data_IF_713584405069
#
_entry.id   IF_713584405069
#
_cell.length_a   1.000
_cell.length_b   1.000
_cell.length_c   1.000
_cell.angle_alpha   90.00
_cell.angle_beta   90.00
_cell.angle_gamma   90.00
#
_symmetry.space_group_name_H-M   'P 1'
#
loop_
_entity.id
_entity.type
_entity.pdbx_description
1 polymer ?
#
# COMPACT_ATOMS: atom_id res chain seq x y z
N UNK A 1 -11.55 -0.66 14.63
CA UNK A 1 -11.27 0.23 13.75
C UNK A 1 -10.20 1.26 14.75
N UNK A 2 -10.61 1.62 15.69
CA UNK A 2 -9.98 2.54 16.45
C UNK A 2 -8.75 2.26 16.84
N UNK A 3 -8.44 1.15 17.36
CA UNK A 3 -7.14 0.99 17.67
C UNK A 3 -6.29 0.04 16.74
N UNK A 4 -6.61 0.29 15.23
CA UNK A 4 -5.78 -0.16 14.35
C UNK A 4 -5.13 1.28 13.99
N UNK A 5 -6.30 2.36 13.47
CA UNK A 5 -6.14 3.95 12.75
C UNK A 5 -5.00 4.20 14.08
N UNK A 6 -4.92 4.11 15.64
CA UNK A 6 -4.13 4.35 16.31
C UNK A 6 -3.27 3.95 16.35
N UNK A 7 -2.45 2.66 16.15
CA UNK A 7 -1.31 1.77 15.73
C UNK A 7 -0.62 2.04 14.19
N UNK A 8 -1.41 2.97 13.28
CA UNK A 8 -0.52 3.71 12.09
C UNK A 8 -0.35 4.65 12.33
N UNK A 9 -1.17 5.31 13.29
CA UNK A 9 -0.73 6.97 13.77
C UNK A 9 0.35 6.78 14.28
N UNK A 10 0.49 5.71 15.58
CA UNK A 10 1.83 5.63 16.19
C UNK A 10 2.86 5.30 15.49
N UNK A 11 2.57 4.21 14.44
CA UNK A 11 4.14 3.85 13.63
C UNK A 11 4.45 5.17 12.69
N UNK A 12 3.47 5.77 12.18
CA UNK A 12 4.02 7.11 11.30
C UNK A 12 4.40 8.17 12.62
N UNK A 13 4.19 8.34 13.61
CA UNK A 13 4.71 9.26 14.54
C UNK A 13 6.04 8.58 15.35
N UNK A 14 5.68 7.68 15.42
CA UNK A 14 7.28 6.69 15.78
C UNK A 14 8.34 7.08 14.87
N UNK A 15 7.75 6.70 13.57
CA UNK A 15 8.56 7.18 11.87
C UNK A 15 9.60 8.66 11.97
N UNK A 16 8.49 9.87 12.29
CA UNK A 16 8.54 10.87 12.62
C UNK A 16 9.19 11.27 13.41
N UNK A 17 9.57 10.43 14.81
CA UNK A 17 9.92 10.76 16.26
C UNK A 17 11.37 10.40 16.21
N UNK A 18 11.83 9.85 15.43
CA UNK A 18 13.19 8.78 15.34
C UNK A 18 14.04 10.38 14.42
N UNK A 19 13.49 11.16 14.21
CA UNK A 19 13.94 12.15 13.44
C UNK A 19 14.85 13.08 14.21
N UNK A 20 14.37 13.35 15.38
CA UNK A 20 14.98 14.24 16.34
C UNK A 20 16.57 14.36 16.51
N UNK A 21 17.25 13.09 15.76
CA UNK A 21 18.56 12.77 16.17
C UNK A 21 19.54 13.50 14.86
N UNK A 22 19.49 12.81 13.65
CA UNK A 22 20.01 13.38 12.46
C UNK A 22 19.91 14.34 11.37
N UNK A 23 20.64 14.93 11.37
CA UNK A 23 20.36 15.81 9.92
C UNK A 23 20.61 15.79 9.17
N UNK A 24 20.56 14.48 8.19
CA UNK A 24 20.77 14.15 7.02
C UNK A 24 19.83 14.50 6.07
N UNK A 25 18.76 14.14 6.37
CA UNK A 25 17.48 14.61 5.25
C UNK A 25 16.15 13.96 5.73
N UNK A 26 15.08 14.67 6.06
CA UNK A 26 13.49 13.99 5.93
C UNK A 26 13.32 14.97 5.15
N UNK A 27 11.67 13.71 4.67
CA UNK A 27 11.24 14.47 3.52
C UNK A 27 9.54 13.67 4.36
N UNK A 28 8.68 14.62 3.49
CA UNK A 28 7.15 14.14 3.74
C UNK A 28 6.33 14.67 2.74
N UNK A 29 5.77 13.63 2.22
CA UNK A 29 4.73 14.05 0.41
C UNK A 29 3.57 13.62 0.95
N UNK A 30 2.71 13.69 -0.14
CA UNK A 30 1.28 13.89 -0.17
C UNK A 30 1.47 12.73 -1.86
N UNK A 31 0.76 11.62 -2.46
CA UNK A 31 0.80 11.20 -3.92
C UNK A 31 -0.58 10.87 -4.10
N UNK A 32 -1.10 10.64 -5.50
CA UNK A 32 -1.92 10.20 -5.78
C UNK A 32 -1.54 8.84 -6.60
N UNK A 33 -2.34 7.78 -6.05
CA UNK A 33 -1.98 6.35 -6.63
C UNK A 33 -3.30 5.89 -7.49
N UNK A 34 -2.50 4.30 -8.46
CA UNK A 34 -3.48 3.66 -8.90
C UNK A 34 -3.48 1.80 -8.78
N UNK A 35 -3.43 1.98 -7.64
CA UNK A 35 -3.30 0.17 -7.36
C UNK A 35 -4.00 -0.75 -7.88
N UNK A 36 -3.38 -1.32 -8.07
CA UNK A 36 -3.85 -2.75 -8.94
C UNK A 36 -3.60 -4.09 -7.82
N UNK A 37 -4.57 -4.72 -7.35
CA UNK A 37 -4.38 -6.27 -6.66
C UNK A 37 -4.74 -6.96 -7.09
N UNK A 38 -3.97 -8.60 -7.04
CA UNK A 38 -4.00 -9.75 -8.02
C UNK A 38 -4.21 -10.52 -6.44
N UNK A 39 -4.88 -11.23 -6.59
CA UNK A 39 -5.69 -12.45 -5.36
C UNK A 39 -5.05 -13.56 -6.56
N UNK A 40 -4.34 -14.22 -6.18
CA UNK A 40 -4.86 -15.81 -6.25
C UNK A 40 -4.96 -16.34 -5.03
N UNK A 41 -6.22 -17.29 -5.25
CA UNK A 41 -6.35 -18.13 -4.15
C UNK A 41 -7.18 -19.69 -4.65
N UNK A 42 -7.16 -20.56 -3.84
CA UNK A 42 -7.64 -21.95 -4.36
C UNK A 42 -8.91 -22.37 -3.07
N UNK A 43 -10.27 -22.76 -3.31
CA UNK A 43 -11.08 -23.40 -2.49
C UNK A 43 -11.33 -24.93 -2.88
N UNK A 44 -12.13 -25.94 -2.55
CA UNK A 44 -12.63 -27.02 -2.44
C UNK A 44 -12.08 -27.89 -3.91
N UNK A 45 -10.75 -26.96 -4.41
CA UNK A 45 -10.20 -27.58 -5.90
C UNK A 45 -10.82 -26.50 -6.95
N UNK A 46 -11.08 -25.58 -6.22
CA UNK A 46 -11.62 -24.56 -7.74
C UNK A 46 -10.32 -23.56 -7.30
N UNK A 47 -9.95 -23.16 -8.59
CA UNK A 47 -8.79 -21.79 -8.25
C UNK A 47 -9.75 -20.47 -8.86
N UNK A 48 -9.79 -19.65 -7.72
CA UNK A 48 -10.13 -18.40 -7.76
C UNK A 48 -8.58 -17.30 -8.38
N UNK A 49 -9.35 -16.48 -8.66
CA UNK A 49 -8.64 -15.30 -9.29
C UNK A 49 -9.07 -13.76 -8.95
N UNK A 50 -8.92 -12.83 -8.23
CA UNK A 50 -9.40 -11.61 -7.86
C UNK A 50 -8.28 -10.52 -8.58
N UNK A 51 -9.21 -9.34 -9.02
CA UNK A 51 -8.38 -8.30 -9.84
C UNK A 51 -9.19 -7.08 -8.89
N UNK A 52 -8.40 -6.38 -8.11
CA UNK A 52 -9.39 -4.86 -8.25
C UNK A 52 -8.40 -4.06 -8.10
N UNK A 53 -9.36 -2.78 -8.97
CA UNK A 53 -8.62 -2.18 -9.55
C UNK A 53 -8.92 -0.82 -8.78
N UNK A 54 -8.15 0.31 -8.00
CA UNK A 54 -8.30 1.35 -7.02
C UNK A 54 -8.14 2.82 -7.81
N UNK A 55 -8.17 3.61 -7.72
CA UNK A 55 -7.46 4.91 -6.81
C UNK A 55 -7.54 5.07 -5.56
N UNK A 56 -6.16 6.19 -5.30
CA UNK A 56 -6.31 6.38 -4.07
C UNK A 56 -5.17 7.69 -3.88
N UNK A 57 -5.01 7.84 -2.45
CA UNK A 57 -4.50 9.46 -2.10
C UNK A 57 -3.65 8.52 -0.59
N UNK A 58 -2.60 8.82 -0.96
CA UNK A 58 -1.69 8.62 0.39
C UNK A 58 -0.88 9.58 0.35
N UNK A 59 -0.11 9.94 1.37
CA UNK A 59 1.06 10.08 2.26
C UNK A 59 2.19 9.54 2.50
N UNK A 60 3.94 9.78 1.99
CA UNK A 60 4.90 8.86 2.63
C UNK A 60 5.66 9.84 3.50
N UNK A 61 6.34 9.26 4.09
CA UNK A 61 7.50 9.81 4.82
C UNK A 61 8.79 9.25 4.92
N UNK A 62 10.14 10.09 4.30
CA UNK A 62 11.37 9.10 4.12
C UNK A 62 12.18 10.03 5.35
N UNK A 63 13.07 9.10 6.14
CA UNK A 63 14.19 9.87 7.31
C UNK A 63 15.36 9.46 6.91
N UNK A 64 16.34 9.95 6.91
CA UNK A 64 17.63 9.44 6.54
C UNK A 64 18.32 9.59 7.55
N UNK A 65 19.21 8.46 8.20
CA UNK A 65 20.02 8.51 9.75
C UNK A 65 22.02 8.47 8.88
N UNK A 66 21.89 7.91 7.57
CA UNK A 66 22.97 8.67 6.82
C UNK A 66 22.91 8.64 5.42
N UNK A 67 24.14 9.22 4.84
CA UNK A 67 23.79 9.74 3.36
C UNK A 67 23.07 8.26 2.58
N UNK A 68 23.50 7.40 2.62
CA UNK A 68 22.77 6.28 2.02
C UNK A 68 21.42 5.33 2.92
N UNK A 69 21.29 5.28 3.81
CA UNK A 69 20.21 4.82 4.42
C UNK A 69 19.32 5.40 5.73
N UNK A 70 17.77 4.78 5.86
CA UNK A 70 17.19 5.40 6.54
C UNK A 70 16.31 4.62 6.66
N UNK A 71 14.54 5.45 6.89
CA UNK A 71 13.88 4.38 7.28
C UNK A 71 12.53 5.16 6.51
N UNK A 72 11.69 4.30 5.53
CA UNK A 72 10.35 5.10 4.80
C UNK A 72 8.97 4.28 5.29
N UNK A 73 8.03 5.43 4.99
CA UNK A 73 7.05 4.51 5.40
C UNK A 73 5.64 5.41 4.27
N UNK A 74 4.79 4.84 3.84
CA UNK A 74 3.53 5.10 3.15
C UNK A 74 2.60 4.34 3.47
N UNK A 75 1.30 5.46 3.77
CA UNK A 75 0.02 5.09 3.90
C UNK A 75 -0.55 5.50 3.13
N UNK A 76 -1.55 4.86 1.93
CA UNK A 76 -2.99 4.86 1.08
C UNK A 76 -3.99 4.36 2.00
N UNK A 77 -5.30 5.43 1.30
CA UNK A 77 -6.51 5.33 1.09
C UNK A 77 -7.21 4.98 -0.35
N UNK A 78 -7.48 3.74 0.06
CA UNK A 78 -7.91 2.90 -1.23
C UNK A 78 -9.45 3.50 -2.02
N UNK A 79 -9.81 3.66 -2.51
CA UNK A 79 -11.23 3.69 -3.41
C UNK A 79 -11.36 2.66 -4.11
N UNK A 80 -11.44 1.44 -4.02
CA UNK A 80 -11.80 0.70 -5.29
C UNK A 80 -12.76 0.88 -6.14
N UNK A 81 -12.43 0.67 -7.45
CA UNK A 81 -13.41 1.32 -8.52
C UNK A 81 -14.13 0.30 -8.93
N UNK A 82 -13.52 -1.40 -9.24
CA UNK A 82 -14.53 -2.30 -9.64
C UNK A 82 -13.69 -3.64 -8.65
N UNK A 83 -14.25 -4.74 -8.60
CA UNK A 83 -13.48 -6.32 -8.37
C UNK A 83 -13.95 -7.10 -9.22
N UNK A 84 -13.25 -7.91 -9.71
CA UNK A 84 -13.44 -8.72 -10.89
C UNK A 84 -12.92 -9.93 -10.40
N UNK A 85 -13.60 -11.00 -10.87
CA UNK A 85 -13.33 -12.59 -9.60
C UNK A 85 -13.72 -13.37 -10.97
N UNK A 86 -12.41 -13.99 -11.31
CA UNK A 86 -12.29 -15.19 -11.84
C UNK A 86 -12.73 -16.72 -11.11
N UNK A 87 -13.52 -17.85 -11.30
CA UNK A 87 -13.30 -18.87 -11.05
C UNK A 87 -13.71 -19.69 -11.92
N UNK A 88 -12.65 -20.59 -11.98
CA UNK A 88 -12.09 -21.68 -12.78
C UNK A 88 -12.52 -23.20 -12.09
N UNK A 89 -13.21 -23.83 -12.37
CA UNK A 89 -13.81 -25.32 -12.38
C UNK A 89 -14.01 -25.96 -13.25
N UNK A 90 -14.08 -27.50 -13.20
CA UNK A 90 -14.12 -28.45 -14.40
C UNK A 90 -12.92 -27.96 -15.86
N UNK A 91 -12.29 -27.18 -15.79
CA UNK A 91 -11.91 -26.44 -17.21
C UNK A 91 -12.89 -25.10 -18.00
N UNK A 92 -13.68 -25.36 -17.11
CA UNK A 92 -14.46 -23.92 -17.45
C UNK A 92 -14.41 -22.08 -16.84
N UNK A 93 -14.14 -21.63 -16.87
CA UNK A 93 -13.62 -19.76 -16.13
C UNK A 93 -14.60 -19.49 -16.25
N UNK A 94 -15.27 -18.77 -15.44
CA UNK A 94 -16.55 -17.89 -14.95
C UNK A 94 -16.24 -16.32 -14.45
N UNK A 95 -16.26 -15.62 -15.10
CA UNK A 95 -16.13 -14.32 -14.53
C UNK A 95 -16.76 -13.48 -13.75
N UNK A 96 -17.53 -12.42 -12.39
CA UNK A 96 -18.30 -11.37 -11.89
C UNK A 96 -17.17 -10.41 -12.10
N UNK A 97 -17.82 -9.05 -12.57
CA UNK A 97 -17.41 -8.06 -12.00
C UNK A 97 -18.07 -7.00 -11.40
N UNK A 98 -18.10 -6.93 -10.26
CA UNK A 98 -18.76 -5.45 -9.63
C UNK A 98 -17.92 -4.56 -9.13
N UNK A 99 -18.53 -2.91 -9.34
CA UNK A 99 -18.41 -2.18 -9.23
C UNK A 99 -18.83 -1.77 -7.80
N UNK A 100 -18.11 -0.12 -7.47
CA UNK A 100 -18.34 0.28 -6.31
C UNK A 100 -19.55 0.86 -6.26
N UNK A 101 -20.79 0.95 -7.22
CA UNK A 101 -22.21 1.09 -7.14
C UNK A 101 -22.96 -0.30 -6.49
N UNK A 102 -22.29 -1.44 -6.50
CA UNK A 102 -23.15 -2.06 -5.96
C UNK A 102 -22.64 -2.67 -4.46
N UNK A 103 -21.96 -1.87 -3.92
CA UNK A 103 -22.06 -1.55 -2.51
C UNK A 103 -21.92 -0.33 -1.68
N UNK A 104 -22.60 0.10 -0.77
CA UNK A 104 -22.56 1.15 0.75
C UNK A 104 -21.81 1.62 0.76
N UNK A 105 -20.47 0.77 1.09
CA UNK A 105 -19.09 1.24 0.86
C UNK A 105 -17.87 0.37 0.42
N UNK A 106 -17.12 0.76 -0.04
CA UNK A 106 -15.87 0.34 -0.57
C UNK A 106 -15.22 1.14 -0.55
N UNK A 107 -13.96 0.54 0.54
CA UNK A 107 -12.39 1.30 0.83
C UNK A 107 -11.94 0.76 1.70
N UNK A 108 -10.44 1.07 0.84
CA UNK A 108 -8.81 0.14 1.90
C UNK A 108 -8.06 1.03 1.72
N UNK A 109 -7.05 0.29 2.82
CA UNK A 109 -6.15 0.56 2.87
C UNK A 109 -4.41 0.01 2.62
N UNK A 110 -3.70 0.72 2.61
CA UNK A 110 -2.64 -0.12 2.02
C UNK A 110 -1.50 0.59 2.91
N UNK A 111 -0.32 0.22 3.46
CA UNK A 111 0.53 0.87 3.94
C UNK A 111 1.91 -0.09 4.02
N UNK A 112 2.95 0.39 3.92
CA UNK A 112 4.55 -0.31 3.24
C UNK A 112 5.33 0.55 4.52
N UNK A 113 6.16 -0.17 4.90
CA UNK A 113 7.25 0.38 5.81
C UNK A 113 8.30 -0.92 5.95
N UNK A 114 9.97 -0.07 5.67
CA UNK A 114 10.85 -0.40 5.54
C UNK A 114 12.12 0.55 5.79
N UNK A 115 13.18 -0.49 5.50
CA UNK A 115 14.25 0.83 5.34
C UNK A 115 14.51 1.32 4.30
N UNK A 116 15.14 2.73 4.30
CA UNK A 116 15.07 3.44 2.94
C UNK A 116 16.16 3.67 2.71
N UNK A 117 16.72 2.53 1.29
CA UNK A 117 18.22 2.84 0.72
C UNK A 117 18.08 4.06 -0.21
N UNK A 118 19.68 4.64 -0.46
CA UNK A 118 19.13 5.73 -1.07
C UNK A 118 20.70 4.99 -2.50
N UNK A 119 19.69 4.69 -3.45
CA UNK A 119 20.72 4.12 -4.86
C UNK A 119 21.64 5.37 -5.45
N UNK A 120 20.72 6.81 -5.81
CA UNK A 120 21.34 7.66 -6.21
C UNK A 120 20.87 8.65 -5.47
N UNK A 121 21.81 9.86 -5.34
CA UNK A 121 21.42 11.02 -4.53
C UNK A 121 22.60 12.64 -5.84
N UNK A 122 21.83 13.12 -5.86
CA UNK A 122 22.23 14.62 -6.56
C UNK A 122 22.02 15.78 -5.86
N UNK A 123 22.28 17.06 -6.31
CA UNK A 123 21.63 18.35 -5.91
C UNK A 123 19.89 18.12 -6.15
N UNK A 124 19.42 17.52 -7.74
CA UNK A 124 18.18 17.86 -8.54
C UNK A 124 17.71 16.42 -8.18
N UNK A 125 17.85 15.32 -7.62
CA UNK A 125 17.34 14.36 -7.63
C UNK A 125 17.76 13.59 -6.27
N UNK A 126 17.07 12.36 -6.24
CA UNK A 126 17.47 11.05 -5.21
C UNK A 126 16.61 10.48 -5.70
N UNK A 127 17.14 8.69 -5.76
CA UNK A 127 16.32 7.94 -6.52
C UNK A 127 16.79 7.00 -4.60
N UNK A 128 15.63 6.39 -4.81
CA UNK A 128 15.22 5.39 -3.37
C UNK A 128 14.91 4.03 -3.41
N UNK A 129 14.80 2.79 -3.08
CA UNK A 129 14.47 1.64 -3.09
C UNK A 129 14.30 1.38 -1.28
N UNK A 130 12.84 0.75 -0.95
CA UNK A 130 12.77 0.98 0.58
C UNK A 130 11.96 -0.82 0.31
N UNK A 131 12.33 -1.78 0.39
CA UNK A 131 12.00 -2.82 1.01
C UNK A 131 11.56 -2.77 2.78
N UNK A 132 10.14 -3.56 2.98
CA UNK A 132 9.87 -3.69 3.64
C UNK A 132 8.51 -4.86 3.95
N UNK A 133 7.83 -3.72 5.19
CA UNK A 133 6.39 -5.11 5.45
C UNK A 133 5.44 -4.59 4.83
N UNK A 134 4.65 -4.80 4.41
CA UNK A 134 3.42 -4.66 3.36
C UNK A 134 2.20 -5.20 3.85
N UNK A 135 0.91 -4.16 4.49
CA UNK A 135 0.29 -4.71 5.20
C UNK A 135 -1.08 -3.82 3.99
N UNK A 136 -2.07 -4.66 3.88
CA UNK A 136 -3.61 -4.22 2.72
C UNK A 136 -4.93 -4.72 3.93
N UNK A 137 -5.91 -3.52 3.77
CA UNK A 137 -7.12 -3.67 4.43
C UNK A 137 -8.13 -3.49 3.10
N UNK A 138 -8.87 -4.57 3.10
CA UNK A 138 -10.39 -4.08 1.56
C UNK A 138 -11.23 -4.57 2.48
N UNK A 139 -12.49 -3.47 2.98
CA UNK A 139 -14.05 -3.09 3.81
C UNK A 139 -14.88 -2.67 2.43
N UNK A 140 -15.97 -4.32 2.29
CA UNK A 140 -16.48 -4.12 1.40
C UNK A 140 -17.95 -4.26 2.40
N UNK A 141 -18.89 -2.97 2.13
CA UNK A 141 -20.30 -3.36 2.78
C UNK A 141 -21.77 -3.22 1.89
N UNK A 142 -22.19 -4.70 1.43
CA UNK A 142 -23.51 -4.49 0.96
C UNK A 142 -24.61 -4.78 1.80
N UNK A 143 -25.59 -5.92 1.78
CA UNK A 143 -25.84 -6.43 2.58
C UNK A 143 -25.38 -7.30 4.21
N UNK A 144 -24.06 -7.90 3.84
CA UNK A 144 -23.32 -7.72 5.37
C UNK A 144 -21.72 -6.74 4.92
N UNK A 145 -21.12 -7.22 5.86
CA UNK A 145 -19.90 -6.27 5.65
C UNK A 145 -18.77 -7.28 5.95
N UNK A 146 -17.94 -7.32 4.73
CA UNK A 146 -16.72 -8.41 4.58
C UNK A 146 -15.42 -7.29 5.06
N UNK A 147 -14.71 -7.32 5.44
CA UNK A 147 -12.98 -6.88 5.58
C UNK A 147 -12.18 -8.10 5.37
N UNK A 148 -11.57 -7.73 4.56
CA UNK A 148 -9.80 -8.30 4.45
C UNK A 148 -8.62 -7.83 4.49
N UNK A 149 -8.00 -8.55 5.20
CA UNK A 149 -6.70 -8.06 5.46
C UNK A 149 -5.36 -8.59 4.94
N UNK A 150 -4.92 -8.37 4.34
CA UNK A 150 -3.69 -9.12 3.94
C UNK A 150 -1.79 -8.69 4.27
N UNK A 151 -1.04 -9.50 4.72
CA UNK A 151 0.22 -9.13 5.05
C UNK A 151 1.20 -9.74 4.92
N UNK A 152 2.45 -8.83 4.11
CA UNK A 152 3.55 -10.18 3.49
C UNK A 152 4.78 -8.85 3.47
N UNK A 153 5.35 -8.93 2.25
CA UNK A 153 6.53 -7.96 1.91
C UNK A 153 6.47 -7.46 0.72
N UNK A 154 7.12 -6.01 0.59
CA UNK A 154 7.03 -5.44 -0.59
C UNK A 154 8.05 -4.34 -0.55
N UNK A 155 8.41 -3.65 -1.97
CA UNK A 155 9.66 -2.39 -2.28
C UNK A 155 8.69 -1.61 -2.51
N UNK A 156 8.92 -0.28 -2.16
CA UNK A 156 8.61 1.25 -3.08
C UNK A 156 10.12 1.18 -3.67
N UNK A 157 9.92 2.03 -5.03
CA UNK A 157 10.63 2.67 -5.95
C UNK A 157 10.50 3.65 -5.79
N UNK A 158 11.18 4.74 -5.35
CA UNK A 158 10.88 6.24 -5.61
C UNK A 158 11.60 7.21 -6.02
N UNK A 159 11.56 7.81 -6.74
CA UNK A 159 12.26 8.81 -7.65
C UNK A 159 11.60 10.47 -6.97
N UNK A 160 12.95 11.14 -6.34
CA UNK A 160 12.50 12.23 -5.88
C UNK A 160 13.28 13.45 -7.02
N UNK A 161 12.89 14.80 -7.70
CA UNK A 161 12.84 15.41 -8.77
C UNK A 161 13.12 16.73 -7.25
N UNK A 162 14.23 17.26 -7.37
CA UNK A 162 13.66 18.61 -6.39
C UNK A 162 13.70 19.94 -7.04
N UNK A 163 12.74 20.52 -6.36
CA UNK A 163 12.93 22.16 -6.74
C UNK A 163 13.20 23.03 -5.93
N UNK A 164 13.45 24.54 -6.15
CA UNK A 164 13.95 25.01 -4.63
C UNK A 164 14.69 24.47 -3.68
N UNK A 165 13.94 24.88 -2.58
CA UNK A 165 14.96 24.79 -1.43
C UNK A 165 14.17 23.52 -0.67
N UNK A 166 13.29 23.54 -0.88
CA UNK A 166 12.44 22.35 0.28
C UNK A 166 11.56 21.62 -0.74
N UNK A 167 11.39 22.07 -1.50
CA UNK A 167 9.80 21.03 -2.81
C UNK A 167 10.79 19.89 -2.84
N UNK A 168 9.71 19.04 -3.39
CA UNK A 168 10.27 18.12 -4.75
C UNK A 168 8.99 17.51 -5.02
N UNK A 169 8.90 16.70 -6.75
CA UNK A 169 8.12 15.96 -6.92
C UNK A 169 8.48 14.79 -6.86
N UNK A 170 7.68 13.88 -6.90
CA UNK A 170 7.75 12.45 -6.70
C UNK A 170 6.95 11.31 -7.58
N UNK A 171 7.89 10.32 -8.39
CA UNK A 171 7.62 9.60 -9.39
C UNK A 171 8.20 8.32 -8.81
N UNK A 172 7.40 6.74 -8.87
CA UNK A 172 7.15 5.55 -8.86
C UNK A 172 6.52 4.36 -7.95
N UNK A 173 6.52 4.21 -7.25
CA UNK A 173 5.42 3.09 -6.85
C UNK A 173 5.88 1.69 -5.72
N UNK A 174 4.59 1.27 -5.58
CA UNK A 174 4.87 -0.35 -4.77
C UNK A 174 4.98 -1.59 -5.54
N UNK A 175 5.38 -2.20 -4.67
CA UNK A 175 5.80 -3.43 -5.64
C UNK A 175 5.28 -4.80 -4.33
N UNK A 176 4.40 -4.97 -4.34
CA UNK A 176 3.86 -5.90 -2.80
C UNK A 176 3.61 -7.48 -2.87
N UNK A 177 4.13 -8.34 -2.27
CA UNK A 177 3.54 -9.86 -2.25
C UNK A 177 3.35 -10.31 -0.98
N UNK A 178 1.84 -10.30 -0.80
CA UNK A 178 0.91 -10.45 0.46
C UNK A 178 0.65 -12.02 0.63
N UNK A 179 1.08 -12.97 1.62
CA UNK A 179 1.07 -14.52 1.69
C UNK A 179 0.25 -14.88 2.89
N UNK A 180 0.28 -13.90 3.76
CA UNK A 180 -0.78 -14.40 5.18
C UNK A 180 -2.35 -13.21 4.94
N UNK A 181 -3.23 -14.00 4.89
CA UNK A 181 -4.71 -13.49 3.99
C UNK A 181 -5.62 -14.19 5.68
N UNK A 182 -6.56 -12.92 6.08
CA UNK A 182 -7.62 -13.10 6.86
C UNK A 182 -8.69 -12.20 6.32
N UNK A 183 -10.21 -12.87 6.98
CA UNK A 183 -11.29 -11.90 6.25
C UNK A 183 -12.35 -12.12 7.55
N UNK A 184 -13.00 -11.24 7.81
CA UNK A 184 -14.03 -11.31 8.61
C UNK A 184 -15.47 -10.65 8.03
N UNK A 185 -16.33 -11.40 8.22
CA UNK A 185 -17.60 -11.33 7.79
C UNK A 185 -18.46 -11.45 9.09
N UNK A 186 -19.36 -10.28 8.75
CA UNK A 186 -19.96 -10.06 10.12
C UNK A 186 -19.45 -10.40 11.39
N UNK A 187 -18.77 -10.32 11.59
CA UNK A 187 -17.39 -10.51 13.01
C UNK A 187 -17.35 -11.24 13.11
N UNK A 188 -17.27 -12.52 12.14
CA UNK A 188 -16.66 -13.97 12.02
C UNK A 188 -15.63 -13.42 11.47
N UNK A 189 -14.37 -14.49 12.05
CA UNK A 189 -13.35 -13.95 11.31
C UNK A 189 -12.78 -15.60 10.70
N UNK A 190 -12.23 -15.35 9.41
CA UNK A 190 -11.93 -16.60 8.82
C UNK A 190 -10.44 -16.44 8.55
N UNK A 191 -9.62 -17.70 8.34
CA UNK A 191 -8.28 -17.41 7.49
C UNK A 191 -8.81 -17.63 5.98
N UNK A 192 -7.70 -16.53 5.18
CA UNK A 192 -8.47 -16.89 3.51
C UNK A 192 -6.56 -17.46 3.07
N UNK A 193 -6.83 -18.92 2.49
CA UNK A 193 -5.27 -19.01 1.68
C UNK A 193 -5.57 -18.36 0.90
N UNK A 194 -5.25 -17.28 0.37
CA UNK A 194 -4.55 -16.59 -1.03
C UNK A 194 -3.54 -16.00 -0.72
N UNK A 195 -2.82 -15.58 -1.86
CA UNK A 195 -1.74 -15.10 -2.36
C UNK A 195 -1.81 -13.17 -3.29
N UNK A 196 -1.48 -12.45 -2.81
CA UNK A 196 -2.16 -11.37 -3.25
C UNK A 196 -0.57 -10.51 -3.76
N UNK A 197 -0.81 -10.15 -5.07
CA UNK A 197 0.42 -9.46 -5.62
C UNK A 197 -0.47 -7.78 -5.60
N UNK A 198 0.03 -6.78 -5.11
CA UNK A 198 -0.22 -5.03 -4.91
C UNK A 198 1.06 -4.51 -6.52
N UNK A 199 0.27 -3.51 -6.97
CA UNK A 199 1.45 -3.02 -8.13
C UNK A 199 0.78 -1.69 -7.39
N UNK A 200 1.22 -0.72 -7.39
CA UNK A 200 0.80 0.83 -6.53
C UNK A 200 1.32 1.59 -7.58
N UNK A 201 1.12 2.64 -8.80
CA UNK A 201 1.87 3.70 -9.00
C UNK A 201 1.79 4.58 -8.48
N UNK A 202 2.68 5.60 -8.68
CA UNK A 202 2.29 6.93 -8.00
C UNK A 202 3.11 8.09 -8.39
N UNK A 203 2.65 8.90 -8.10
CA UNK A 203 3.06 10.03 -8.34
C UNK A 203 2.76 11.48 -7.53
N UNK A 204 3.68 12.12 -7.13
CA UNK A 204 3.08 12.91 -6.05
C UNK A 204 3.90 14.46 -5.67
N UNK A 205 3.86 14.71 -4.17
CA UNK A 205 4.79 16.31 -4.31
C UNK A 205 5.31 16.53 -2.67
N UNK A 206 5.89 16.89 -2.58
CA UNK A 206 6.41 16.85 -1.11
C UNK A 206 7.26 18.02 -0.59
N UNK A 207 7.69 17.66 0.76
CA UNK A 207 8.51 18.68 1.31
C UNK A 207 9.63 18.02 1.99
N UNK A 208 11.05 18.62 1.34
CA UNK A 208 12.42 18.20 2.10
C UNK A 208 12.58 19.04 3.60
N UNK A 209 13.43 18.31 4.60
CA UNK A 209 14.12 19.15 5.99
C UNK A 209 15.55 18.38 5.29
N UNK A 210 16.64 19.40 5.45
CA UNK A 210 17.77 19.06 6.01
C UNK A 210 18.36 19.60 6.93
#
# INVERSE_FOLDING_TARGET
MKKILLAVLLSLAVASGFAAGSKTYSSFGFHFSTPFMFEFGSANGEKNTGITNSVAFGINATNLYSEKIGIYAALDIMLPLSITNYQTSNGQTKSTTVTRDNYRALWGMSCLMGPAIVVSKSEKNMFLISPGVHFNMLCAEAAATLTSYTLGVGANFQYNLFFGSNGYFNFGGDLAFDFLGWASLSGKNYSVNSVTVTVVPRIGVGFRYR
#
